data_IF_314688663157
#
_entry.id   IF_314688663157
#
_cell.length_a   1.000
_cell.length_b   1.000
_cell.length_c   1.000
_cell.angle_alpha   90.00
_cell.angle_beta   90.00
_cell.angle_gamma   90.00
#
_symmetry.space_group_name_H-M   'P 1'
#
loop_
_entity.id
_entity.type
_entity.pdbx_description
1 polymer ?
#
# COMPACT_ATOMS: atom_id res chain seq x y z
N UNK A 1 -13.46 48.54 20.13
CA UNK A 1 -12.38 48.69 19.30
C UNK A 1 -12.38 48.01 18.81
N UNK A 2 -12.43 48.28 17.15
CA UNK A 2 -13.04 47.56 15.67
C UNK A 2 -11.38 48.00 14.57
N UNK A 3 -10.89 46.86 14.09
CA UNK A 3 -9.48 47.01 13.82
C UNK A 3 -10.15 46.20 12.01
N UNK A 4 -10.14 46.93 10.79
CA UNK A 4 -10.58 46.55 9.66
C UNK A 4 -9.09 46.60 8.74
N UNK A 5 -8.86 45.40 8.26
CA UNK A 5 -7.77 45.97 6.90
C UNK A 5 -6.59 45.79 6.84
N UNK A 6 -5.83 45.14 5.35
CA UNK A 6 -7.02 45.48 4.22
C UNK A 6 -6.47 43.85 3.17
N UNK A 7 -7.35 43.53 2.73
CA UNK A 7 -7.38 42.77 1.46
C UNK A 7 -6.01 43.21 0.45
N UNK A 8 -5.65 42.35 -0.05
CA UNK A 8 -5.41 42.30 -1.55
C UNK A 8 -5.28 41.02 -2.78
N UNK A 9 -5.77 41.24 -3.33
CA UNK A 9 -6.99 40.11 -4.73
C UNK A 9 -5.53 39.72 -5.21
N UNK A 10 -6.11 38.69 -6.02
CA UNK A 10 -5.94 38.03 -7.18
C UNK A 10 -4.38 37.42 -8.31
N UNK A 11 -4.34 36.65 -8.35
CA UNK A 11 -3.72 36.33 -9.88
C UNK A 11 -3.97 34.68 -10.16
N UNK A 12 -5.24 34.81 -11.15
CA UNK A 12 -5.09 33.48 -11.62
C UNK A 12 -3.89 33.23 -12.52
N UNK A 13 -4.08 32.01 -12.73
CA UNK A 13 -3.48 31.07 -13.91
C UNK A 13 -1.99 31.02 -14.35
N UNK A 14 -1.41 29.86 -15.08
CA UNK A 14 -0.98 29.67 -16.08
C UNK A 14 -0.15 28.48 -15.74
N UNK A 15 -0.66 27.46 -16.12
CA UNK A 15 0.33 25.82 -16.25
C UNK A 15 -0.46 25.38 -17.45
N UNK A 16 -0.19 25.42 -18.63
CA UNK A 16 -0.58 24.47 -19.88
C UNK A 16 0.39 23.95 -20.92
N UNK A 17 0.60 23.07 -21.42
CA UNK A 17 1.13 21.83 -21.45
C UNK A 17 1.93 22.53 -22.73
N UNK A 18 3.33 21.90 -23.20
CA UNK A 18 3.97 22.28 -24.50
C UNK A 18 5.08 20.94 -24.36
N UNK A 19 4.92 19.76 -24.80
CA UNK A 19 5.47 18.92 -25.61
C UNK A 19 6.88 18.94 -26.00
N UNK A 20 7.80 17.87 -26.61
CA UNK A 20 9.22 17.37 -26.55
C UNK A 20 9.85 17.85 -27.81
N UNK A 21 11.19 18.02 -27.44
CA UNK A 21 12.49 18.15 -28.23
C UNK A 21 12.47 17.38 -29.21
N UNK A 22 12.88 17.52 -30.69
CA UNK A 22 13.30 16.83 -31.54
C UNK A 22 14.80 17.61 -32.02
N UNK A 23 15.28 16.80 -31.99
CA UNK A 23 17.24 17.45 -32.95
C UNK A 23 17.30 16.58 -34.04
N UNK A 24 17.51 17.39 -34.79
CA UNK A 24 17.39 16.77 -36.06
C UNK A 24 19.08 17.41 -37.05
N UNK A 25 19.31 16.44 -37.87
CA UNK A 25 20.80 16.86 -38.58
C UNK A 25 22.16 16.36 -38.09
N UNK A 26 23.05 16.04 -39.24
CA UNK A 26 22.96 15.37 -40.30
C UNK A 26 24.66 14.75 -40.63
N UNK A 27 24.72 13.42 -41.41
CA UNK A 27 25.26 12.89 -41.78
C UNK A 27 27.28 13.04 -42.20
N UNK A 28 27.92 12.17 -42.34
CA UNK A 28 28.77 11.33 -42.94
C UNK A 28 30.27 11.55 -42.53
N UNK A 29 30.51 10.55 -42.32
CA UNK A 29 32.46 10.10 -42.92
C UNK A 29 32.41 8.72 -42.68
N UNK A 30 32.99 7.70 -43.70
CA UNK A 30 33.56 6.88 -43.70
C UNK A 30 35.01 6.90 -43.30
N UNK A 31 35.83 5.82 -42.41
CA UNK A 31 37.07 4.83 -42.47
C UNK A 31 36.60 3.54 -42.23
N UNK A 32 37.02 2.35 -42.78
CA UNK A 32 37.54 1.48 -42.28
C UNK A 32 38.82 0.99 -42.00
N UNK A 33 39.37 0.25 -40.54
CA UNK A 33 40.32 -0.26 -40.34
C UNK A 33 40.28 -1.25 -39.43
N UNK A 34 40.30 -2.51 -39.55
CA UNK A 34 40.20 -3.67 -38.46
C UNK A 34 40.97 -3.17 -37.13
N UNK A 35 40.23 -3.98 -36.41
CA UNK A 35 41.42 -4.69 -35.25
C UNK A 35 40.51 -5.92 -34.28
N UNK A 36 41.03 -7.03 -34.00
CA UNK A 36 40.10 -7.77 -33.04
C UNK A 36 40.57 -7.27 -31.82
N UNK A 37 39.56 -7.45 -30.58
CA UNK A 37 40.08 -7.00 -29.81
C UNK A 37 38.90 -7.99 -28.86
N UNK A 38 39.45 -9.41 -28.31
CA UNK A 38 39.30 -9.51 -27.27
C UNK A 38 38.76 -9.02 -25.81
N UNK A 39 37.25 -9.18 -25.68
CA UNK A 39 36.89 -8.25 -24.25
C UNK A 39 35.77 -9.11 -23.66
N UNK A 40 35.74 -10.12 -23.18
CA UNK A 40 34.82 -10.67 -22.11
C UNK A 40 34.10 -9.46 -21.85
N UNK A 41 32.60 -10.44 -22.61
CA UNK A 41 31.27 -9.72 -22.49
C UNK A 41 31.24 -10.56 -20.93
N UNK A 42 31.40 -9.37 -19.93
CA UNK A 42 30.71 -10.00 -19.16
C UNK A 42 29.25 -10.53 -18.84
N UNK A 43 28.94 -11.86 -19.19
CA UNK A 43 27.31 -12.63 -18.85
C UNK A 43 27.20 -12.07 -17.41
N UNK A 44 26.45 -10.79 -17.06
CA UNK A 44 25.82 -10.91 -15.70
C UNK A 44 24.60 -12.22 -16.27
N UNK A 45 24.65 -13.45 -15.47
CA UNK A 45 23.92 -14.16 -14.97
C UNK A 45 23.06 -13.66 -13.74
N UNK A 46 21.59 -12.70 -14.23
CA UNK A 46 20.59 -12.65 -13.29
C UNK A 46 20.29 -14.12 -13.69
N UNK A 47 20.67 -15.16 -13.00
CA UNK A 47 19.96 -16.12 -12.75
C UNK A 47 18.74 -15.67 -11.21
N UNK A 48 17.82 -15.20 -11.66
CA UNK A 48 16.91 -15.19 -10.95
C UNK A 48 16.44 -15.37 -9.24
N UNK A 49 16.91 -14.27 -8.83
CA UNK A 49 16.37 -14.67 -7.61
C UNK A 49 15.17 -15.61 -7.43
N UNK A 50 15.54 -16.62 -7.10
CA UNK A 50 13.83 -17.73 -6.72
C UNK A 50 13.13 -16.80 -5.72
N UNK A 51 12.11 -16.05 -6.43
CA UNK A 51 10.64 -16.28 -4.78
C UNK A 51 11.02 -16.82 -4.66
N UNK A 52 11.07 -16.53 -2.67
CA UNK A 52 11.15 -17.94 -2.04
C UNK A 52 9.52 -18.53 -1.19
N UNK A 53 9.12 -19.35 -1.92
CA UNK A 53 7.85 -19.90 -1.86
C UNK A 53 7.77 -20.29 -0.09
N UNK A 54 6.83 -19.21 0.56
CA UNK A 54 6.07 -19.36 1.70
C UNK A 54 4.97 -20.24 1.26
N UNK A 55 5.44 -21.59 1.20
CA UNK A 55 3.87 -22.58 0.62
C UNK A 55 3.42 -23.28 1.87
N UNK A 56 3.88 -23.32 2.61
CA UNK A 56 3.45 -24.15 3.66
C UNK A 56 2.51 -23.69 4.63
N UNK A 57 2.18 -22.32 4.95
CA UNK A 57 1.51 -21.88 6.18
C UNK A 57 -0.04 -21.34 5.59
N UNK A 58 -0.80 -21.88 5.32
CA UNK A 58 -2.36 -21.67 4.73
C UNK A 58 -3.33 -21.30 6.26
N UNK A 59 -3.09 -20.04 6.32
CA UNK A 59 -3.87 -19.54 7.65
C UNK A 59 -5.16 -19.09 7.07
N UNK A 60 -6.28 -19.81 7.88
CA UNK A 60 -7.79 -20.06 7.24
C UNK A 60 -8.38 -19.64 8.39
N UNK A 61 -9.18 -18.36 8.10
CA UNK A 61 -10.21 -17.75 8.67
C UNK A 61 -11.66 -17.90 8.22
N UNK A 62 -12.55 -18.62 9.34
CA UNK A 62 -13.90 -18.33 8.61
C UNK A 62 -14.82 -17.16 9.15
N UNK A 63 -14.74 -16.34 8.43
CA UNK A 63 -15.65 -15.53 8.88
C UNK A 63 -17.03 -15.75 9.26
N UNK A 64 -17.88 -15.04 10.10
CA UNK A 64 -19.16 -15.03 10.42
C UNK A 64 -20.11 -15.32 9.69
N UNK A 65 -20.85 -15.90 9.02
CA UNK A 65 -21.80 -16.12 7.69
C UNK A 65 -22.44 -14.99 7.39
N UNK A 66 -23.19 -14.15 9.02
CA UNK A 66 -23.96 -13.62 9.05
C UNK A 66 -23.22 -12.06 9.27
N UNK A 67 -21.88 -12.33 9.03
CA UNK A 67 -20.94 -10.87 9.26
C UNK A 67 -20.88 -11.04 7.53
N UNK A 68 -20.12 -11.83 6.75
CA UNK A 68 -20.10 -11.80 5.54
C UNK A 68 -21.19 -11.63 4.71
N UNK A 69 -22.24 -11.82 4.94
CA UNK A 69 -23.64 -11.67 3.89
C UNK A 69 -23.99 -9.93 4.43
N UNK A 70 -23.65 -9.78 5.02
CA UNK A 70 -23.67 -8.00 5.87
C UNK A 70 -23.14 -7.36 5.04
N UNK A 71 -21.43 -7.71 4.95
CA UNK A 71 -20.56 -6.59 4.39
C UNK A 71 -20.95 -6.87 2.84
N UNK A 72 -21.56 -8.25 2.54
CA UNK A 72 -21.61 -8.23 0.67
C UNK A 72 -23.15 -6.93 0.26
N UNK A 73 -24.22 -7.30 1.13
CA UNK A 73 -25.14 -6.19 1.18
C UNK A 73 -24.92 -4.87 1.01
N UNK A 74 -23.61 -4.72 2.05
CA UNK A 74 -23.35 -3.39 2.13
C UNK A 74 -22.41 -2.66 1.02
N UNK A 75 -21.73 -3.58 0.20
CA UNK A 75 -20.38 -3.24 -0.91
C UNK A 75 -21.75 -2.76 -1.72
N UNK A 76 -23.18 -3.92 -2.06
CA UNK A 76 -24.13 -3.91 -3.10
C UNK A 76 -24.58 -2.32 -2.76
N UNK A 77 -24.73 -1.79 -1.89
CA UNK A 77 -24.83 -0.71 -1.47
C UNK A 77 -24.48 0.38 -2.30
N UNK A 78 -23.65 0.14 -1.61
CA UNK A 78 -22.24 1.10 -2.01
C UNK A 78 -22.04 1.33 -4.10
N UNK A 79 -22.32 0.36 -4.54
CA UNK A 79 -22.10 0.14 -5.90
C UNK A 79 -22.95 0.90 -6.78
N UNK A 80 -24.12 0.41 -5.97
CA UNK A 80 -25.68 1.02 -6.56
C UNK A 80 -25.74 1.74 -6.47
N UNK A 81 -25.84 3.30 -5.21
CA UNK A 81 -26.31 4.59 -5.26
C UNK A 81 -25.35 5.00 -5.06
N UNK A 82 -23.41 4.61 -4.49
CA UNK A 82 -22.74 6.09 -4.46
C UNK A 82 -21.52 5.87 -5.42
N UNK A 83 -21.10 4.54 -5.46
CA UNK A 83 -20.06 4.25 -6.53
C UNK A 83 -20.26 2.94 -7.47
N UNK A 84 -21.09 3.37 -8.52
CA UNK A 84 -21.25 2.23 -9.74
C UNK A 84 -19.47 1.66 -10.26
N UNK A 85 -18.82 2.02 -10.36
CA UNK A 85 -17.17 1.65 -10.41
C UNK A 85 -16.73 1.06 -9.50
N UNK A 86 -16.81 1.18 -7.92
CA UNK A 86 -16.11 0.24 -7.21
C UNK A 86 -16.42 -1.03 -7.23
N UNK A 87 -14.94 -2.21 -7.53
CA UNK A 87 -14.81 -3.28 -7.24
C UNK A 87 -14.23 -3.82 -6.06
N UNK A 88 -14.75 -4.80 -5.31
CA UNK A 88 -14.45 -5.26 -4.02
C UNK A 88 -12.47 -5.92 -4.80
N UNK A 89 -12.28 -6.77 -5.74
CA UNK A 89 -11.01 -7.32 -5.86
C UNK A 89 -10.14 -6.26 -6.24
N UNK A 90 -10.51 -5.22 -6.79
CA UNK A 90 -9.61 -3.86 -6.99
C UNK A 90 -9.33 -3.28 -6.04
N UNK A 91 -10.33 -2.80 -5.09
CA UNK A 91 -10.12 -2.11 -3.67
C UNK A 91 -9.05 -3.14 -2.80
N UNK A 92 -9.05 -4.59 -2.91
CA UNK A 92 -8.17 -5.52 -2.09
C UNK A 92 -6.77 -5.35 -2.84
N UNK A 93 -6.75 -5.70 -3.60
CA UNK A 93 -5.87 -5.28 -4.42
C UNK A 93 -4.83 -4.24 -3.79
N UNK A 94 -5.58 -2.76 -3.71
CA UNK A 94 -5.07 -1.47 -3.63
C UNK A 94 -4.59 -1.53 -2.57
N UNK A 95 -5.39 -2.01 -1.29
CA UNK A 95 -5.38 -2.66 -0.08
C UNK A 95 -4.00 -3.02 0.59
N UNK A 96 -3.65 -4.26 0.00
CA UNK A 96 -2.72 -5.06 -0.24
C UNK A 96 -1.59 -4.09 -0.10
N UNK A 97 -1.24 -3.21 -1.20
CA UNK A 97 -0.42 -2.19 -1.89
C UNK A 97 -0.36 -1.08 -0.78
N UNK A 98 -1.50 -0.34 -0.20
CA UNK A 98 -1.52 0.69 0.61
C UNK A 98 -0.54 -0.13 1.83
N UNK A 99 -1.46 -1.51 2.36
CA UNK A 99 -0.85 -1.85 3.52
C UNK A 99 0.54 -2.10 3.48
N UNK A 100 1.38 -2.78 2.90
CA UNK A 100 2.67 -2.68 2.25
C UNK A 100 3.70 -1.75 2.26
N UNK A 101 3.15 -0.20 1.91
CA UNK A 101 4.17 0.18 1.71
C UNK A 101 3.93 1.31 2.75
N UNK A 102 2.87 0.98 3.53
CA UNK A 102 2.92 1.87 5.49
C UNK A 102 4.09 1.24 6.27
N UNK A 103 3.74 -0.32 5.86
CA UNK A 103 4.82 -1.23 7.05
C UNK A 103 6.22 -0.69 6.37
N UNK A 104 6.74 -0.48 4.76
CA UNK A 104 7.79 -0.22 4.02
C UNK A 104 8.49 0.97 4.81
N UNK A 105 7.65 2.00 5.19
CA UNK A 105 7.70 3.47 5.06
C UNK A 105 7.55 3.30 7.28
N UNK A 106 6.98 2.89 7.71
CA UNK A 106 7.24 2.56 9.26
C UNK A 106 8.37 2.31 9.64
N UNK A 107 8.96 1.31 8.82
CA UNK A 107 10.21 0.68 9.12
C UNK A 107 11.42 1.58 8.83
N UNK A 108 11.34 2.68 7.50
CA UNK A 108 12.44 3.15 7.38
C UNK A 108 11.84 4.40 8.09
N UNK A 109 11.18 4.84 9.28
CA UNK A 109 10.81 6.03 9.80
C UNK A 109 10.68 7.23 9.07
N UNK A 110 9.96 7.22 7.67
CA UNK A 110 9.77 7.83 6.93
C UNK A 110 7.93 8.57 7.43
N UNK A 111 7.65 9.50 8.09
CA UNK A 111 6.87 9.64 8.23
C UNK A 111 6.56 11.01 7.11
N UNK A 112 7.16 11.30 6.44
CA UNK A 112 6.65 12.33 5.93
C UNK A 112 5.91 11.84 4.85
N UNK A 113 5.60 11.05 3.99
CA UNK A 113 5.63 10.12 2.61
C UNK A 113 4.07 9.06 3.14
N UNK A 114 4.34 9.26 4.44
CA UNK A 114 2.76 8.63 4.93
C UNK A 114 1.53 9.59 5.16
N UNK A 115 1.96 10.74 5.24
CA UNK A 115 0.94 11.93 4.96
C UNK A 115 0.19 12.01 3.36
N UNK A 116 -0.99 11.96 3.41
CA UNK A 116 -2.18 11.56 2.51
C UNK A 116 -2.48 10.25 2.51
N UNK A 117 -1.79 8.94 2.43
CA UNK A 117 -1.95 7.54 2.62
C UNK A 117 -2.67 7.70 3.86
N UNK A 118 -2.61 8.02 4.96
CA UNK A 118 -2.78 7.41 5.97
C UNK A 118 -3.16 9.12 6.94
N UNK A 119 -4.20 9.07 7.75
CA UNK A 119 -4.99 10.16 8.24
C UNK A 119 -3.68 10.77 9.68
N UNK A 120 -3.75 11.87 9.94
CA UNK A 120 -2.73 12.79 10.90
C UNK A 120 -2.59 11.80 12.01
N UNK A 121 -3.73 11.56 12.92
CA UNK A 121 -4.22 11.03 14.20
C UNK A 121 -3.86 9.02 13.56
N UNK A 122 -3.71 8.52 12.81
CA UNK A 122 -2.93 7.38 12.41
C UNK A 122 -1.86 7.40 12.52
N UNK A 123 -0.52 8.43 11.98
CA UNK A 123 0.62 8.44 11.88
C UNK A 123 0.95 8.89 13.54
N UNK A 124 0.00 9.48 14.26
CA UNK A 124 0.61 9.63 15.52
C UNK A 124 0.39 8.59 16.86
N UNK A 125 -0.40 7.85 16.28
CA UNK A 125 -0.74 6.56 17.07
C UNK A 125 0.45 5.89 16.34
N UNK A 126 0.99 5.65 15.51
CA UNK A 126 2.27 4.67 14.89
C UNK A 126 3.23 4.97 15.56
N UNK A 127 3.40 6.67 15.80
CA UNK A 127 4.20 7.31 16.21
C UNK A 127 4.57 6.67 17.79
N UNK A 128 3.51 7.15 18.22
CA UNK A 128 3.38 6.51 20.03
C UNK A 128 3.66 5.02 20.27
N UNK A 129 3.24 3.78 19.38
CA UNK A 129 3.87 2.99 19.55
C UNK A 129 4.72 2.41 19.74
N UNK A 130 5.21 1.84 20.56
CA UNK A 130 6.59 1.04 20.94
C UNK A 130 7.60 0.78 20.24
N UNK A 131 7.58 -0.02 19.43
CA UNK A 131 8.08 -0.61 18.64
C UNK A 131 9.17 -1.83 19.30
N UNK A 132 10.07 -2.67 19.18
CA UNK A 132 10.75 -3.43 19.84
C UNK A 132 12.23 -3.15 18.59
N UNK A 133 13.35 -3.09 18.64
CA UNK A 133 14.59 -3.40 17.43
C UNK A 133 13.94 -4.27 16.89
N UNK A 134 13.55 -5.95 16.89
CA UNK A 134 13.35 -6.96 15.91
C UNK A 134 12.01 -6.67 15.38
N UNK A 135 11.31 -5.88 16.19
CA UNK A 135 9.58 -5.91 15.44
C UNK A 135 10.01 -4.91 14.30
N UNK A 136 11.07 -3.94 14.34
CA UNK A 136 10.96 -2.65 13.60
C UNK A 136 11.94 -3.63 12.21
N UNK A 137 13.09 -3.87 12.12
CA UNK A 137 13.40 -5.17 11.09
C UNK A 137 12.33 -6.10 10.38
N UNK A 138 11.46 -6.46 11.19
CA UNK A 138 10.69 -7.21 10.53
C UNK A 138 8.94 -7.02 10.57
N UNK A 139 8.94 -5.80 10.85
CA UNK A 139 7.59 -5.18 9.96
C UNK A 139 7.10 -4.99 8.49
N UNK A 140 8.22 -4.95 7.84
CA UNK A 140 7.57 -4.75 6.53
C UNK A 140 7.27 -5.94 5.51
N UNK A 141 6.01 -5.66 4.85
CA UNK A 141 5.71 -6.82 4.12
C UNK A 141 5.78 -6.75 2.87
N UNK A 142 5.96 -7.35 2.38
CA UNK A 142 5.70 -7.65 0.39
C UNK A 142 4.86 -7.93 0.37
N UNK A 143 4.12 -7.70 -0.83
CA UNK A 143 2.51 -7.76 -1.56
C UNK A 143 2.77 -9.45 -1.62
N UNK A 144 3.93 -9.96 -1.81
CA UNK A 144 3.92 -11.50 -2.60
C UNK A 144 4.49 -12.25 -1.40
N UNK A 145 4.36 -11.80 -0.47
CA UNK A 145 4.21 -12.51 1.16
C UNK A 145 3.19 -12.37 1.72
N UNK A 146 2.03 -11.71 1.64
CA UNK A 146 0.58 -11.58 1.67
C UNK A 146 -0.13 -13.03 1.48
N UNK A 147 -0.22 -13.97 2.45
CA UNK A 147 -1.63 -14.86 2.37
C UNK A 147 -2.86 -14.66 2.26
N UNK A 148 -3.56 -13.23 2.88
CA UNK A 148 -4.75 -12.97 2.49
C UNK A 148 -4.92 -11.82 2.63
N UNK A 149 -5.78 -11.07 2.51
CA UNK A 149 -6.61 -9.80 2.98
C UNK A 149 -8.19 -10.10 2.61
N UNK A 150 -8.73 -10.17 4.07
CA UNK A 150 -9.98 -10.31 4.18
C UNK A 150 -10.83 -8.93 4.84
N UNK A 151 -11.64 -8.74 4.18
CA UNK A 151 -13.11 -7.56 4.80
C UNK A 151 -13.59 -7.78 6.05
N UNK A 152 -13.50 -7.38 6.93
CA UNK A 152 -13.95 -7.44 8.33
C UNK A 152 -15.35 -6.78 8.52
N UNK A 153 -15.38 -5.57 8.30
CA UNK A 153 -16.77 -4.70 8.12
C UNK A 153 -16.75 -3.70 6.79
N UNK A 154 -18.02 -3.54 6.46
CA UNK A 154 -18.23 -2.53 5.71
C UNK A 154 -19.50 -1.95 6.36
N UNK A 155 -18.74 -0.24 6.34
CA UNK A 155 -19.75 0.67 6.99
C UNK A 155 -19.78 1.66 6.30
N UNK A 156 -21.07 1.68 5.47
CA UNK A 156 -21.57 3.02 4.98
C UNK A 156 -22.32 4.42 6.11
N UNK A 157 -22.19 5.28 5.88
CA UNK A 157 -22.71 6.36 6.63
C UNK A 157 -23.01 8.05 5.66
N UNK A 158 -24.46 7.88 5.84
CA UNK A 158 -24.70 9.54 5.18
C UNK A 158 -25.19 9.95 6.56
N UNK A 159 -24.48 11.21 6.56
CA UNK A 159 -24.45 12.44 7.66
C UNK A 159 -25.09 13.83 6.77
N UNK A 160 -26.39 14.29 6.75
CA UNK A 160 -26.85 15.25 6.40
C UNK A 160 -26.88 14.66 4.48
N UNK A 161 -25.74 15.83 3.83
CA UNK A 161 -25.36 15.41 2.43
C UNK A 161 -24.53 14.35 2.29
N UNK A 162 -23.31 14.47 3.23
CA UNK A 162 -22.06 13.83 2.97
C UNK A 162 -22.10 12.11 3.35
N UNK A 163 -21.95 11.44 2.44
CA UNK A 163 -21.45 10.07 2.38
C UNK A 163 -20.08 9.78 2.74
N UNK A 164 -19.90 8.86 3.59
CA UNK A 164 -18.99 7.88 3.84
C UNK A 164 -18.53 6.71 4.08
N UNK A 165 -18.14 6.30 3.31
CA UNK A 165 -17.66 4.70 3.21
C UNK A 165 -16.33 4.15 4.09
N UNK A 166 -17.08 3.43 4.91
CA UNK A 166 -15.54 3.14 5.71
C UNK A 166 -15.25 1.09 5.48
N UNK A 167 -14.14 1.09 5.22
CA UNK A 167 -14.29 -0.40 4.81
C UNK A 167 -12.66 -1.25 5.85
N UNK A 168 -12.89 -2.09 6.81
CA UNK A 168 -12.03 -2.87 7.52
C UNK A 168 -11.24 -3.81 6.86
N UNK A 169 -9.96 -3.78 6.75
CA UNK A 169 -9.53 -4.67 6.30
C UNK A 169 -8.45 -5.29 7.07
N UNK A 170 -8.33 -6.98 7.34
CA UNK A 170 -7.60 -7.76 8.17
C UNK A 170 -6.72 -7.81 6.89
N UNK A 171 -5.45 -8.04 7.43
CA UNK A 171 -4.31 -8.38 5.93
C UNK A 171 -3.07 -9.48 7.01
N UNK A 172 -3.20 -10.78 6.56
CA UNK A 172 -2.47 -12.09 6.72
C UNK A 172 -0.63 -12.17 6.17
N UNK A 173 0.15 -11.56 6.59
CA UNK A 173 1.20 -12.04 5.59
C UNK A 173 2.67 -13.01 6.83
N UNK A 174 3.34 -13.42 6.02
CA UNK A 174 4.52 -14.49 6.15
C UNK A 174 5.15 -14.20 6.02
N UNK A 175 6.75 -14.04 6.81
CA UNK A 175 7.98 -13.13 6.33
C UNK A 175 8.73 -14.41 6.88
N UNK A 176 10.19 -14.31 6.65
CA UNK A 176 11.19 -15.01 7.40
C UNK A 176 12.09 -13.97 8.27
N UNK A 177 12.38 -14.66 8.93
CA UNK A 177 13.26 -13.44 9.97
C UNK A 177 14.43 -12.83 9.45
N UNK A 178 14.81 -12.08 9.41
CA UNK A 178 16.20 -11.53 8.84
C UNK A 178 17.31 -11.88 9.50
N UNK A 179 17.30 -12.57 11.02
CA UNK A 179 18.37 -13.48 11.55
C UNK A 179 17.99 -14.97 11.28
N UNK A 180 18.81 -15.19 10.29
CA UNK A 180 18.86 -16.63 9.94
C UNK A 180 18.94 -17.93 10.45
N UNK A 181 19.40 -17.53 12.13
CA UNK A 181 19.62 -18.42 13.10
C UNK A 181 18.12 -19.46 13.57
N UNK A 182 17.03 -18.65 13.01
CA UNK A 182 16.23 -18.94 13.69
C UNK A 182 15.37 -19.47 12.46
N UNK A 183 14.95 -21.05 12.51
CA UNK A 183 13.99 -21.86 11.25
C UNK A 183 12.85 -21.32 11.74
N UNK A 184 12.14 -20.55 12.45
CA UNK A 184 10.74 -19.61 12.58
C UNK A 184 10.27 -18.88 11.56
N UNK A 185 9.29 -18.89 11.04
CA UNK A 185 8.49 -17.86 10.08
C UNK A 185 8.11 -16.87 10.84
N UNK A 186 7.84 -15.82 10.67
CA UNK A 186 7.21 -14.32 11.55
C UNK A 186 6.28 -13.93 10.96
N UNK A 187 4.83 -14.47 11.15
CA UNK A 187 3.47 -14.21 11.12
C UNK A 187 2.86 -12.85 11.42
N UNK A 188 2.47 -12.12 10.74
CA UNK A 188 2.35 -10.58 10.52
C UNK A 188 0.65 -10.23 10.97
N UNK A 189 0.09 -9.83 11.52
CA UNK A 189 -1.36 -9.74 11.44
C UNK A 189 -1.99 -7.75 10.99
N UNK A 190 -1.80 -7.83 10.23
CA UNK A 190 -2.42 -6.11 10.24
C UNK A 190 -4.10 -5.64 10.33
N UNK A 191 -4.49 -4.64 10.92
CA UNK A 191 -5.41 -4.66 10.71
C UNK A 191 -5.39 -2.67 10.15
N UNK A 192 -6.43 -2.45 8.93
CA UNK A 192 -6.26 -1.07 8.54
C UNK A 192 -7.67 -0.59 8.26
N UNK A 193 -8.30 0.41 8.52
CA UNK A 193 -9.57 0.74 8.09
C UNK A 193 -9.07 2.19 7.20
N UNK A 194 -9.81 1.57 6.12
CA UNK A 194 -9.97 2.21 4.74
C UNK A 194 -10.76 3.23 4.87
N UNK A 195 -10.82 4.56 4.41
CA UNK A 195 -12.14 5.78 4.90
C UNK A 195 -12.25 6.18 3.46
N UNK A 196 -13.16 6.57 2.89
CA UNK A 196 -13.42 7.05 1.58
C UNK A 196 -14.79 8.23 1.86
N UNK A 197 -14.69 9.47 1.66
CA UNK A 197 -15.72 10.55 1.32
C UNK A 197 -16.39 10.85 0.11
N UNK A 198 -17.45 10.41 -0.41
CA UNK A 198 -17.94 10.67 -1.81
C UNK A 198 -18.91 11.91 -1.39
N UNK A 199 -18.90 13.07 -0.75
CA UNK A 199 -19.52 14.18 -0.87
C UNK A 199 -19.11 15.15 -2.14
N UNK A 200 -19.83 15.83 -2.61
CA UNK A 200 -19.76 15.96 -4.14
C UNK A 200 -18.62 17.55 -4.48
N UNK A 201 -17.85 17.63 -5.24
CA UNK A 201 -16.75 18.31 -5.19
C UNK A 201 -15.51 18.24 -4.86
N UNK A 202 -15.20 17.41 -3.85
CA UNK A 202 -14.18 16.32 -3.84
C UNK A 202 -13.52 15.24 -5.08
N UNK A 203 -12.61 14.75 -5.48
CA UNK A 203 -11.96 13.77 -6.02
C UNK A 203 -12.35 12.42 -4.39
N UNK A 204 -13.05 11.42 -4.51
CA UNK A 204 -12.78 10.80 -3.37
C UNK A 204 -11.90 9.39 -3.56
N UNK A 205 -10.83 9.95 -3.10
CA UNK A 205 -9.44 9.41 -2.20
C UNK A 205 -9.23 8.23 -1.52
N UNK A 206 -9.06 7.11 -1.69
CA UNK A 206 -9.10 6.40 0.25
C UNK A 206 -7.96 6.76 1.01
N UNK A 207 -8.03 6.40 2.08
CA UNK A 207 -7.19 7.45 3.13
C UNK A 207 -7.43 6.01 4.51
N UNK A 208 -6.31 5.84 5.19
CA UNK A 208 -6.26 4.67 6.04
C UNK A 208 -6.29 5.50 7.59
N UNK A 209 -7.30 5.39 8.47
CA UNK A 209 -7.84 5.92 9.09
C UNK A 209 -7.00 5.32 10.65
N UNK A 210 -7.32 4.06 10.47
CA UNK A 210 -6.55 3.56 11.75
C UNK A 210 -5.68 2.18 10.81
N UNK A 211 -4.54 2.07 11.53
CA UNK A 211 -3.53 1.08 11.34
C UNK A 211 -3.01 0.84 12.30
N UNK A 212 -3.11 -0.64 12.64
CA UNK A 212 -2.46 -1.36 13.47
C UNK A 212 -1.63 -2.44 13.49
N UNK A 213 -0.66 -2.92 14.09
CA UNK A 213 -0.43 -4.41 14.16
C UNK A 213 -0.79 -5.29 15.56
N UNK A 214 -1.70 -5.84 15.13
CA UNK A 214 -2.30 -6.80 16.06
C UNK A 214 -1.17 -7.97 16.60
N UNK A 215 -0.98 -8.56 15.75
CA UNK A 215 0.18 -9.72 15.98
C UNK A 215 1.19 -9.54 14.90
N UNK A 216 2.41 -10.24 16.63
CA UNK A 216 3.89 -10.74 15.55
C UNK A 216 4.09 -11.72 16.19
N UNK A 217 3.98 -12.93 15.41
CA UNK A 217 4.36 -14.53 16.04
C UNK A 217 5.48 -15.05 15.21
N UNK A 218 6.58 -15.60 16.20
CA UNK A 218 7.76 -16.60 15.54
C UNK A 218 6.89 -17.68 15.56
N UNK A 219 6.54 -18.53 14.08
CA UNK A 219 5.73 -19.74 13.95
C UNK A 219 7.01 -20.62 13.62
N UNK A 220 7.10 -21.48 14.24
CA UNK A 220 8.42 -22.99 14.36
C UNK A 220 7.90 -23.43 12.83
N UNK A 221 9.04 -23.46 11.65
CA UNK A 221 8.75 -24.16 10.20
C UNK A 221 8.83 -25.42 10.62
N UNK A 222 7.72 -26.70 10.62
CA UNK A 222 7.45 -27.55 10.29
C UNK A 222 8.84 -28.12 8.79
N UNK A 223 9.48 -28.89 9.41
CA UNK A 223 11.27 -29.59 8.96
C UNK A 223 10.66 -29.69 7.51
N UNK A 224 11.08 -29.73 6.48
CA UNK A 224 11.16 -29.86 5.01
C UNK A 224 11.69 -31.71 5.14
N UNK A 225 10.82 -32.46 5.51
CA UNK A 225 11.82 -34.30 5.04
C UNK A 225 11.22 -34.01 3.88
#
# INVERSE_FOLDING_TARGET
MMWRGPRIADTASRWAAAAPVRVTSAARGQARYGRQSLHTGYMLSQKQAAKPTTSSIKVWYVPNPFKWLHNRMEIAALQRDWDASFTLETFKFGAIQAICTVTDLVSQREWGELRGLLSQNAIDKLRDTKWTSDQTHNLTLSPGNVQTAMIRDVKLQTIVDQKYCDIDVHLIGVREPYNVDKHSLILLEYYARFHRNYCEGGLPDWSITVFTLHSFQAVPQPSRT
#
